data_IF_327574708400
#
_entry.id   IF_327574708400
#
_cell.length_a   1.000
_cell.length_b   1.000
_cell.length_c   1.000
_cell.angle_alpha   90.00
_cell.angle_beta   90.00
_cell.angle_gamma   90.00
#
_symmetry.space_group_name_H-M   'P 1'
#
loop_
_entity.id
_entity.type
_entity.pdbx_description
1 polymer ?
#
# COMPACT_ATOMS: atom_id res chain seq x y z
N UNK A 1 -17.01 14.17 -56.25
CA UNK A 1 -17.12 14.09 -54.94
C UNK A 1 -15.63 13.87 -54.44
N UNK A 2 -15.17 14.99 -53.22
CA UNK A 2 -13.68 14.74 -52.77
C UNK A 2 -13.65 13.63 -52.44
N UNK A 3 -12.50 12.76 -52.54
CA UNK A 3 -12.12 11.41 -52.48
C UNK A 3 -11.16 11.24 -51.37
N UNK A 4 -10.57 12.96 -50.96
CA UNK A 4 -10.01 13.00 -49.69
C UNK A 4 -10.55 13.12 -48.10
N UNK A 5 -12.13 13.11 -48.16
CA UNK A 5 -12.97 13.22 -46.92
C UNK A 5 -12.85 11.80 -46.00
N UNK A 6 -13.26 11.22 -46.94
CA UNK A 6 -12.77 9.62 -46.31
C UNK A 6 -12.17 9.27 -45.41
N UNK A 7 -10.59 9.17 -46.30
CA UNK A 7 -9.59 8.99 -45.86
C UNK A 7 -9.28 9.79 -44.84
N UNK A 8 -9.54 11.03 -44.15
CA UNK A 8 -8.71 11.54 -43.40
C UNK A 8 -10.19 11.23 -41.78
N UNK A 9 -11.39 10.64 -42.44
CA UNK A 9 -11.63 10.31 -40.89
C UNK A 9 -11.21 8.96 -40.51
N UNK A 10 -11.32 7.80 -41.98
CA UNK A 10 -10.69 6.62 -41.65
C UNK A 10 -9.04 6.85 -40.60
N UNK A 11 -8.21 7.54 -41.27
CA UNK A 11 -6.83 7.88 -40.35
C UNK A 11 -6.85 8.74 -39.14
N UNK A 12 -7.79 9.51 -39.27
CA UNK A 12 -8.63 9.64 -37.90
C UNK A 12 -8.84 8.39 -36.91
N UNK A 13 -10.13 7.82 -36.92
CA UNK A 13 -10.10 6.38 -36.60
C UNK A 13 -8.92 5.65 -36.16
N UNK A 14 -8.17 4.95 -37.08
CA UNK A 14 -6.96 4.55 -36.91
C UNK A 14 -5.92 5.28 -35.61
N UNK A 15 -5.46 6.50 -36.19
CA UNK A 15 -5.09 6.84 -34.52
C UNK A 15 -5.48 7.18 -33.16
N UNK A 16 -6.64 6.57 -33.56
CA UNK A 16 -7.66 6.77 -32.23
C UNK A 16 -7.46 5.53 -31.71
N UNK A 17 -7.22 4.65 -32.36
CA UNK A 17 -7.56 3.00 -31.78
C UNK A 17 -6.22 2.91 -31.40
N UNK A 18 -5.24 3.24 -32.28
CA UNK A 18 -3.56 3.52 -32.04
C UNK A 18 -3.55 3.47 -30.57
N UNK A 19 -3.94 5.13 -30.35
CA UNK A 19 -3.67 6.08 -29.11
C UNK A 19 -4.60 4.68 -28.37
N UNK A 20 -5.78 4.38 -27.87
CA UNK A 20 -6.57 3.50 -27.27
C UNK A 20 -5.77 2.24 -26.81
N UNK A 21 -5.59 1.38 -27.94
CA UNK A 21 -4.44 0.14 -27.68
C UNK A 21 -3.24 0.74 -26.90
N UNK A 22 -3.06 1.52 -27.26
CA UNK A 22 -1.46 2.05 -26.45
C UNK A 22 -1.68 2.10 -24.91
N UNK A 23 -2.74 2.62 -24.47
CA UNK A 23 -3.91 3.19 -23.21
C UNK A 23 -3.98 1.79 -22.74
N UNK A 24 -4.76 0.76 -23.49
CA UNK A 24 -5.00 -0.42 -22.85
C UNK A 24 -3.94 -0.93 -22.38
N UNK A 25 -2.78 -1.17 -22.99
CA UNK A 25 -1.67 -2.20 -23.11
C UNK A 25 -0.85 -1.81 -21.86
N UNK A 26 -0.38 -0.42 -22.19
CA UNK A 26 -0.25 0.24 -20.59
C UNK A 26 -0.82 0.06 -19.49
N UNK A 27 -2.24 -0.13 -19.16
CA UNK A 27 -3.23 -0.04 -18.05
C UNK A 27 -3.18 -1.20 -17.64
N UNK A 28 -3.29 -2.76 -18.24
CA UNK A 28 -3.51 -4.21 -18.45
C UNK A 28 -2.39 -4.75 -18.49
N UNK A 29 -1.08 -4.44 -19.07
CA UNK A 29 -0.33 -5.12 -19.56
C UNK A 29 1.14 -4.39 -18.63
N UNK A 30 1.30 -3.51 -18.50
CA UNK A 30 2.00 -2.91 -17.26
C UNK A 30 2.07 -2.73 -16.01
N UNK A 31 1.13 -3.51 -15.67
CA UNK A 31 1.43 -3.79 -13.84
C UNK A 31 2.86 -3.83 -13.52
N UNK A 32 3.36 -2.49 -13.32
CA UNK A 32 4.66 -2.48 -12.78
C UNK A 32 4.87 -3.39 -11.18
N UNK A 33 5.49 -4.38 -11.75
CA UNK A 33 5.98 -5.67 -10.37
C UNK A 33 6.41 -4.27 -9.34
N UNK A 34 5.66 -3.83 -8.56
CA UNK A 34 5.94 -3.00 -7.14
C UNK A 34 6.49 -3.96 -6.28
N UNK A 35 7.05 -4.75 -6.23
CA UNK A 35 7.84 -6.03 -5.60
C UNK A 35 6.47 -6.51 -4.24
N UNK A 36 7.08 -6.47 -3.17
CA UNK A 36 6.51 -6.99 -1.38
C UNK A 36 6.83 -6.24 -0.54
N UNK A 37 6.51 -6.04 0.75
CA UNK A 37 6.95 -5.83 1.71
C UNK A 37 7.80 -7.30 2.55
N UNK A 38 8.68 -6.56 2.75
CA UNK A 38 10.07 -7.50 3.98
C UNK A 38 9.19 -6.84 5.15
N UNK A 39 8.49 -7.93 6.37
CA UNK A 39 7.84 -7.36 7.50
C UNK A 39 8.93 -8.23 8.48
N UNK A 40 9.77 -7.75 9.43
CA UNK A 40 10.02 -8.48 10.35
C UNK A 40 9.33 -7.89 12.36
N UNK A 41 9.72 -8.66 12.62
CA UNK A 41 8.83 -8.72 14.15
C UNK A 41 9.92 -9.31 14.94
N UNK A 42 10.34 -8.41 16.02
CA UNK A 42 11.14 -8.60 17.13
C UNK A 42 10.53 -8.43 18.61
N UNK A 43 10.40 -9.11 19.65
CA UNK A 43 10.21 -8.80 21.09
C UNK A 43 10.89 -7.55 21.32
N UNK A 44 10.16 -6.41 22.10
CA UNK A 44 11.51 -5.80 23.20
C UNK A 44 11.57 -6.40 24.19
N UNK A 45 12.71 -7.03 24.47
CA UNK A 45 13.28 -7.24 25.76
C UNK A 45 13.15 -6.43 27.63
N UNK A 46 12.82 -5.10 27.17
CA UNK A 46 12.38 -4.43 28.58
C UNK A 46 11.39 -4.39 28.62
N UNK A 47 10.12 -4.25 27.15
CA UNK A 47 8.54 -4.54 27.25
C UNK A 47 7.98 -5.83 26.61
N UNK A 48 7.63 -7.43 27.71
CA UNK A 48 7.37 -8.05 27.13
C UNK A 48 6.16 -7.91 26.31
N UNK A 49 5.09 -6.97 26.57
CA UNK A 49 3.99 -6.82 26.24
C UNK A 49 4.28 -5.73 24.79
N UNK A 50 5.44 -5.61 24.46
CA UNK A 50 5.49 -4.84 23.07
C UNK A 50 6.46 -5.59 21.95
N UNK A 51 6.38 -5.13 20.84
CA UNK A 51 6.88 -5.82 19.56
C UNK A 51 7.48 -4.46 18.95
N UNK A 52 8.54 -4.43 17.95
CA UNK A 52 9.12 -3.52 17.28
C UNK A 52 8.66 -4.27 15.86
N UNK A 53 7.75 -3.54 14.97
CA UNK A 53 7.57 -4.10 13.66
C UNK A 53 8.72 -3.17 12.87
N UNK A 54 9.48 -3.88 11.96
CA UNK A 54 9.88 -3.17 11.00
C UNK A 54 10.00 -3.69 9.55
N UNK A 55 9.34 -2.83 8.79
CA UNK A 55 8.99 -2.93 7.39
C UNK A 55 9.67 -2.50 6.43
N UNK A 56 9.52 -2.75 5.30
CA UNK A 56 10.80 -2.33 4.03
C UNK A 56 10.16 -3.14 2.79
N UNK A 57 10.13 -2.52 1.46
CA UNK A 57 9.73 -3.09 0.48
C UNK A 57 11.03 -3.93 -0.20
N UNK A 58 10.58 -4.74 -0.59
CA UNK A 58 12.12 -5.84 -1.26
C UNK A 58 12.46 -5.62 -2.61
N UNK A 59 11.55 -4.13 -2.92
CA UNK A 59 12.31 -3.28 -3.92
C UNK A 59 12.81 -2.12 -3.87
N UNK A 60 13.54 -1.36 -4.61
CA UNK A 60 13.54 0.40 -4.68
C UNK A 60 12.74 0.60 -5.28
N UNK A 61 11.84 1.89 -4.67
CA UNK A 61 11.04 2.53 -5.40
C UNK A 61 11.04 4.14 -4.66
N UNK A 62 10.61 4.70 -5.77
CA UNK A 62 10.74 6.39 -5.71
C UNK A 62 10.20 6.92 -4.74
N UNK A 63 8.95 6.55 -4.45
CA UNK A 63 7.84 7.74 -3.47
C UNK A 63 6.91 6.52 -3.37
N UNK A 64 6.24 5.89 -2.25
CA UNK A 64 5.11 4.95 -1.80
C UNK A 64 4.76 5.33 -0.46
N UNK A 65 3.50 4.84 -0.21
CA UNK A 65 3.52 4.41 1.02
C UNK A 65 2.89 2.98 1.55
N UNK A 66 2.59 2.98 3.11
CA UNK A 66 2.80 1.50 4.03
C UNK A 66 1.27 1.99 4.90
N UNK A 67 0.43 1.55 4.17
CA UNK A 67 -0.88 1.60 5.16
C UNK A 67 -0.93 0.15 6.34
N UNK A 68 -1.20 0.04 7.14
CA UNK A 68 -1.43 -1.03 7.64
C UNK A 68 -2.67 -0.76 9.53
N UNK A 69 -3.25 -2.14 9.07
CA UNK A 69 -4.41 -1.70 10.00
C UNK A 69 -4.38 -3.41 10.69
N UNK A 70 -5.31 -3.24 12.31
CA UNK A 70 -5.90 -4.57 12.19
C UNK A 70 -6.90 -4.75 12.06
N UNK A 71 -7.35 -6.26 11.99
CA UNK A 71 -8.84 -6.52 11.70
C UNK A 71 -10.13 -6.53 12.56
N UNK A 72 -9.31 -6.50 14.27
CA UNK A 72 -9.95 -7.20 15.02
C UNK A 72 -10.20 -5.34 16.09
N UNK A 73 -12.07 -5.01 15.70
CA UNK A 73 -11.77 -3.77 16.25
C UNK A 73 -12.19 -3.87 17.93
N UNK A 74 -12.10 -5.01 18.50
CA UNK A 74 -12.21 -5.24 20.35
C UNK A 74 -11.47 -5.18 20.94
N UNK A 75 -10.00 -5.71 20.41
CA UNK A 75 -8.94 -5.69 20.91
C UNK A 75 -7.57 -5.66 19.82
N UNK A 76 -7.95 -3.88 20.02
CA UNK A 76 -6.41 -3.27 19.34
C UNK A 76 -5.16 -3.68 19.56
N UNK A 77 -4.22 -4.03 18.79
CA UNK A 77 -2.53 -3.97 19.26
C UNK A 77 -2.08 -2.44 19.41
N UNK A 78 -2.75 -1.96 17.83
CA UNK A 78 -1.88 -0.86 17.44
C UNK A 78 -2.42 0.36 18.29
N UNK A 79 -1.60 1.29 18.91
CA UNK A 79 -1.54 2.61 19.59
C UNK A 79 -1.71 3.30 19.15
N UNK A 80 -1.37 3.63 17.94
CA UNK A 80 -1.28 4.67 16.95
C UNK A 80 -2.62 5.27 16.58
N UNK A 81 -2.52 7.01 17.06
CA UNK A 81 -3.88 7.60 16.20
C UNK A 81 -3.29 8.41 15.22
N UNK A 82 -2.00 8.69 14.66
CA UNK A 82 -1.90 8.88 13.22
C UNK A 82 -0.45 8.96 12.43
N UNK A 83 -0.09 8.72 11.67
CA UNK A 83 1.50 9.66 11.61
C UNK A 83 1.10 9.81 9.64
N UNK A 84 0.10 10.24 9.15
CA UNK A 84 0.14 10.41 7.48
C UNK A 84 0.71 11.81 7.85
N UNK A 85 1.25 12.44 6.81
CA UNK A 85 2.26 13.72 6.12
C UNK A 85 0.81 14.23 4.80
N UNK A 86 0.13 15.15 5.32
CA UNK A 86 -0.39 15.93 4.10
C UNK A 86 -1.51 15.45 3.78
N UNK A 87 -2.28 16.53 2.78
CA UNK A 87 -3.92 16.42 2.25
C UNK A 87 -4.26 15.03 1.34
N UNK A 88 -2.71 15.09 0.40
CA UNK A 88 -2.92 14.02 -0.54
C UNK A 88 -2.65 12.74 -0.18
N UNK A 89 -2.94 12.50 1.09
CA UNK A 89 -2.87 11.19 1.81
C UNK A 89 -4.20 10.74 1.94
N UNK A 90 -5.17 11.97 1.69
CA UNK A 90 -6.57 11.55 2.61
C UNK A 90 -7.27 10.77 1.54
N UNK A 91 -6.77 10.74 0.17
CA UNK A 91 -7.80 10.09 -0.49
C UNK A 91 -7.43 8.51 -0.43
N UNK A 92 -6.06 8.45 -0.40
CA UNK A 92 -5.44 6.81 -0.43
C UNK A 92 -6.23 5.72 0.90
N UNK A 93 -6.80 7.05 2.35
CA UNK A 93 -7.25 6.19 3.51
C UNK A 93 -8.57 6.37 3.03
N UNK A 94 -9.63 7.53 2.36
CA UNK A 94 -11.00 7.08 1.98
C UNK A 94 -11.11 5.62 1.27
N UNK A 95 -10.22 5.70 0.34
CA UNK A 95 -10.54 4.55 -0.55
C UNK A 95 -10.34 2.47 -0.21
N UNK A 96 -9.27 2.89 1.17
CA UNK A 96 -8.37 1.61 1.03
C UNK A 96 -8.66 0.95 2.70
N UNK A 97 -9.11 1.96 3.43
CA UNK A 97 -9.36 1.92 5.09
C UNK A 97 -10.51 1.65 5.55
N UNK A 98 -11.12 0.51 5.80
CA UNK A 98 -12.84 0.28 5.92
C UNK A 98 -13.06 1.36 7.01
N UNK A 99 -14.54 1.35 7.18
CA UNK A 99 -15.09 2.77 7.01
C UNK A 99 -14.94 2.43 9.04
N UNK A 100 -14.89 1.15 9.60
CA UNK A 100 -15.04 1.24 10.78
C UNK A 100 -13.71 1.13 11.56
N UNK A 101 -12.61 1.25 10.66
CA UNK A 101 -11.32 1.27 11.50
C UNK A 101 -10.77 2.68 11.94
N UNK A 102 -10.20 2.95 13.14
CA UNK A 102 -10.62 4.11 13.36
C UNK A 102 -8.79 4.07 14.00
N UNK A 103 -7.61 2.66 13.75
CA UNK A 103 -6.54 2.63 14.09
C UNK A 103 -5.82 2.07 13.25
N UNK A 104 -4.99 3.15 12.47
CA UNK A 104 -4.14 2.36 11.53
C UNK A 104 -2.91 3.82 11.81
N UNK A 105 -1.87 2.77 10.91
CA UNK A 105 -0.74 3.55 10.48
C UNK A 105 -0.03 3.92 8.87
N UNK A 106 -0.40 5.06 8.12
CA UNK A 106 0.42 5.37 7.07
C UNK A 106 1.75 5.92 6.79
N UNK A 107 2.21 5.50 6.25
CA UNK A 107 4.26 5.63 6.60
C UNK A 107 4.39 5.79 5.43
N UNK A 108 4.76 7.09 4.83
CA UNK A 108 5.73 7.66 3.79
C UNK A 108 7.08 7.61 3.81
N UNK A 109 7.30 6.63 2.20
CA UNK A 109 8.55 6.02 2.12
C UNK A 109 9.02 6.87 0.95
N UNK A 110 10.58 6.58 0.65
CA UNK A 110 10.67 7.30 -0.59
C UNK A 110 12.56 6.05 -0.70
N UNK A 111 13.03 6.59 -1.84
CA UNK A 111 14.33 5.97 -2.50
C UNK A 111 15.43 6.16 -1.63
N UNK A 112 15.39 6.93 -0.58
CA UNK A 112 16.33 7.53 0.54
C UNK A 112 15.51 6.94 1.91
N UNK A 113 14.32 6.55 1.87
CA UNK A 113 13.72 6.23 3.55
C UNK A 113 13.07 4.86 2.99
N UNK A 114 13.60 3.65 2.97
CA UNK A 114 13.35 2.42 2.50
C UNK A 114 12.88 1.59 3.38
N UNK A 115 12.86 1.89 5.03
CA UNK A 115 12.56 1.25 6.14
C UNK A 115 12.14 1.87 7.25
N UNK A 116 10.73 1.34 7.91
CA UNK A 116 10.42 1.83 8.52
C UNK A 116 9.88 0.89 10.23
N UNK A 117 9.82 1.66 11.17
CA UNK A 117 9.58 1.00 12.29
C UNK A 117 9.20 1.43 13.25
N UNK A 118 7.77 0.06 13.93
CA UNK A 118 6.85 1.14 14.59
C UNK A 118 6.61 -0.07 15.63
N UNK A 119 6.39 0.49 17.07
CA UNK A 119 6.25 -0.27 17.96
C UNK A 119 4.87 -0.53 18.03
N UNK A 120 4.08 -2.05 18.76
CA UNK A 120 3.01 -2.74 18.67
C UNK A 120 3.00 -3.16 20.02
N UNK A 121 1.85 -2.80 20.90
CA UNK A 121 1.88 -3.45 22.39
C UNK A 121 0.78 -4.34 22.43
N UNK A 122 0.65 -4.54 23.40
CA UNK A 122 -0.70 -5.81 23.64
C UNK A 122 -1.11 -5.32 24.90
N UNK A 123 -2.37 -5.45 25.78
CA UNK A 123 -2.40 -5.62 27.46
C UNK A 123 -2.04 -7.05 27.74
N UNK A 124 -1.49 -7.96 27.14
CA UNK A 124 -0.90 -9.47 27.54
C UNK A 124 0.57 -9.58 27.00
N UNK A 125 1.05 -9.96 27.84
CA UNK A 125 2.83 -10.56 27.51
C UNK A 125 2.96 -10.86 26.01
N UNK A 126 3.60 -10.62 25.15
CA UNK A 126 2.91 -10.63 23.54
C UNK A 126 3.40 -12.56 22.98
N UNK A 127 4.26 -12.74 23.84
CA UNK A 127 4.64 -14.42 24.18
C UNK A 127 3.28 -15.48 24.40
N UNK A 128 2.20 -14.68 25.12
CA UNK A 128 1.12 -15.53 25.68
C UNK A 128 0.06 -15.83 24.12
N UNK A 129 0.27 -14.62 23.55
CA UNK A 129 -0.43 -14.36 22.80
C UNK A 129 -0.11 -15.03 21.16
N UNK A 130 1.13 -15.29 21.02
CA UNK A 130 1.72 -15.73 20.02
C UNK A 130 0.67 -17.00 19.18
N UNK A 131 -0.50 -17.10 20.19
CA UNK A 131 -1.70 -18.59 19.32
C UNK A 131 -2.41 -17.63 19.28
N UNK A 132 -2.73 -16.13 19.41
CA UNK A 132 -4.39 -15.82 19.49
C UNK A 132 -4.17 -15.32 17.75
N UNK A 133 -5.23 -15.46 16.79
CA UNK A 133 -5.48 -14.78 15.63
C UNK A 133 -5.54 -13.39 15.67
N UNK A 134 -4.57 -12.43 16.07
CA UNK A 134 -4.56 -11.17 15.49
C UNK A 134 -4.11 -10.56 14.05
N UNK A 135 -4.91 -10.43 13.28
CA UNK A 135 -4.86 -10.80 12.03
C UNK A 135 -4.42 -9.04 11.41
N UNK A 136 -3.17 -8.65 10.95
CA UNK A 136 -2.83 -7.76 10.33
C UNK A 136 -2.81 -7.41 9.37
N UNK A 137 -3.11 -6.37 8.25
CA UNK A 137 -3.26 -5.75 7.33
C UNK A 137 -2.07 -4.87 6.84
N UNK A 138 -1.37 -5.37 5.50
CA UNK A 138 -0.28 -4.12 5.28
C UNK A 138 -0.38 -3.91 3.54
N UNK A 139 -0.48 -2.31 3.29
CA UNK A 139 -0.88 -2.44 1.57
C UNK A 139 0.56 -1.75 1.60
N UNK A 140 1.23 -2.29 0.30
CA UNK A 140 2.17 -1.32 0.16
C UNK A 140 1.16 -0.85 -1.33
N UNK A 141 1.58 0.44 -1.30
CA UNK A 141 0.78 1.50 -2.38
C UNK A 141 1.75 2.37 -3.43
N UNK A 142 1.74 2.08 -4.06
CA UNK A 142 2.62 2.99 -5.25
C UNK A 142 2.13 3.81 -5.98
N UNK A 143 2.59 5.33 -5.89
CA UNK A 143 1.69 6.61 -6.98
C UNK A 143 2.17 6.31 -8.22
N UNK A 144 1.35 6.51 -9.11
CA UNK A 144 1.90 6.46 -10.67
C UNK A 144 0.95 6.83 -11.41
N UNK A 145 1.81 8.01 -12.15
CA UNK A 145 1.03 9.31 -13.17
C UNK A 145 1.65 9.02 -14.48
N UNK A 146 1.06 9.11 -15.65
CA UNK A 146 1.26 9.05 -16.97
C UNK A 146 0.26 10.29 -17.27
N UNK A 147 1.22 11.32 -18.21
CA UNK A 147 0.05 12.44 -18.38
C UNK A 147 -0.30 11.78 -20.05
N UNK A 148 -1.55 12.16 -19.95
CA UNK A 148 -2.45 13.56 -19.40
C UNK A 148 -3.70 12.46 -18.15
N UNK A 149 -3.70 11.02 -18.40
CA UNK A 149 -4.08 10.45 -17.35
C UNK A 149 -4.20 11.24 -15.79
N UNK A 150 -5.30 10.75 -15.06
CA UNK A 150 -5.11 10.67 -13.58
C UNK A 150 -4.37 9.98 -12.85
N UNK A 151 -3.73 10.39 -12.03
CA UNK A 151 -2.92 9.69 -10.49
C UNK A 151 -3.53 8.41 -10.61
N UNK A 152 -3.00 7.18 -10.64
CA UNK A 152 -3.27 5.99 -10.30
C UNK A 152 -2.38 5.29 -9.13
N UNK A 153 -2.87 4.37 -8.16
CA UNK A 153 -2.26 3.69 -7.32
C UNK A 153 -2.19 2.00 -7.35
N UNK A 154 -0.76 2.03 -7.74
CA UNK A 154 -0.31 0.28 -7.88
C UNK A 154 -0.48 -0.20 -6.21
N UNK A 155 -1.42 -1.04 -5.75
CA UNK A 155 -1.34 -1.43 -4.34
C UNK A 155 -0.94 -3.57 -4.26
N UNK A 156 -0.29 -3.38 -3.34
CA UNK A 156 0.07 -5.04 -2.98
C UNK A 156 -0.52 -4.93 -1.75
N UNK A 157 -1.41 -6.07 -1.49
CA UNK A 157 -1.74 -6.38 0.13
C UNK A 157 -1.05 -7.62 0.66
N UNK A 158 -0.83 -7.81 1.73
CA UNK A 158 -0.51 -8.81 2.50
C UNK A 158 -0.96 -8.71 3.80
N UNK A 159 -1.03 -10.19 4.18
CA UNK A 159 -1.76 -10.43 5.76
C UNK A 159 -0.71 -10.40 6.40
N UNK A 160 -0.24 -10.60 7.64
CA UNK A 160 0.68 -11.24 8.29
C UNK A 160 -0.05 -11.09 9.97
N UNK A 161 0.56 -11.95 10.84
CA UNK A 161 0.22 -12.44 12.45
C UNK A 161 1.36 -11.85 13.32
N UNK A 162 1.66 -11.80 14.35
CA UNK A 162 2.59 -11.56 15.10
C UNK A 162 2.67 -12.99 15.92
N UNK A 163 3.84 -13.93 15.47
CA UNK A 163 4.27 -15.19 15.94
C UNK A 163 5.91 -14.78 15.87
N UNK A 164 5.93 -14.67 17.43
CA UNK A 164 7.38 -14.46 18.29
C UNK A 164 7.52 -15.64 18.60
N UNK A 165 8.47 -16.99 17.79
CA UNK A 165 8.47 -18.11 17.85
C UNK A 165 9.35 -17.86 19.26
N UNK A 166 8.99 -18.92 20.41
CA UNK A 166 9.84 -19.45 21.38
C UNK A 166 11.07 -20.45 21.01
#
# INVERSE_FOLDING_TARGET
MPKNRFTFIANFIVILTILYLILFMNYHIYTSDIGELDINITQDENFPETASITISPNKKLKNYYILIYEDDDSNNWLYFSNNATGKDTHYILDELLPPHKIKYALLEGSSTKNMHTFNIKSKYPISHLANKDHVFHAYLIVPYSIFPFPKFYYIKHQIFFINIGI
#
